data_IF_829266357746
#
_entry.id   IF_829266357746
#
_cell.length_a   1.000
_cell.length_b   1.000
_cell.length_c   1.000
_cell.angle_alpha   90.00
_cell.angle_beta   90.00
_cell.angle_gamma   90.00
#
_symmetry.space_group_name_H-M   'P 1'
#
loop_
_entity.id
_entity.type
_entity.pdbx_description
1 polymer ?
#
# COMPACT_ATOMS: atom_id res chain seq x y z
N UNK A 1 21.29 -32.38 26.21
CA UNK A 1 21.79 -31.75 24.34
C UNK A 1 20.98 -32.84 23.46
N UNK A 2 19.52 -32.69 22.63
CA UNK A 2 19.19 -33.49 21.65
C UNK A 2 19.72 -33.18 20.71
N UNK A 3 20.83 -33.98 20.01
CA UNK A 3 21.72 -34.25 19.30
C UNK A 3 20.54 -34.58 18.34
N UNK A 4 20.37 -33.45 17.12
CA UNK A 4 19.88 -34.33 15.80
C UNK A 4 20.53 -35.45 15.22
N UNK A 5 20.16 -36.29 14.75
CA UNK A 5 20.56 -37.11 13.91
C UNK A 5 21.15 -37.11 12.61
N UNK A 6 22.26 -37.86 11.83
CA UNK A 6 22.73 -37.38 10.81
C UNK A 6 21.43 -37.26 9.55
N UNK A 7 20.71 -38.59 9.73
CA UNK A 7 19.41 -38.79 8.92
C UNK A 7 18.52 -37.75 8.72
N UNK A 8 18.10 -36.96 9.88
CA UNK A 8 17.49 -35.98 10.01
C UNK A 8 17.78 -34.79 9.61
N UNK A 9 19.18 -34.37 9.77
CA UNK A 9 19.64 -33.07 9.19
C UNK A 9 19.82 -33.21 7.47
N UNK A 10 19.01 -34.21 6.95
CA UNK A 10 19.65 -34.32 5.91
C UNK A 10 17.61 -34.09 5.41
N UNK A 11 17.36 -34.98 5.56
CA UNK A 11 15.18 -34.51 5.74
C UNK A 11 15.44 -32.82 6.13
N UNK A 12 15.48 -32.29 6.91
CA UNK A 12 15.08 -30.86 7.35
C UNK A 12 16.12 -30.23 6.18
N UNK A 13 17.35 -30.61 6.12
CA UNK A 13 17.95 -29.55 4.49
C UNK A 13 16.85 -29.65 3.24
N UNK A 14 16.56 -30.87 2.58
CA UNK A 14 15.25 -31.61 1.88
C UNK A 14 14.19 -30.51 1.75
N UNK A 15 13.87 -30.60 2.90
CA UNK A 15 12.48 -29.85 3.21
C UNK A 15 12.68 -28.62 3.10
N UNK A 16 13.91 -27.65 3.57
CA UNK A 16 14.32 -26.26 3.70
C UNK A 16 14.48 -26.13 2.42
N UNK A 17 15.09 -26.90 1.63
CA UNK A 17 15.42 -26.56 -0.04
C UNK A 17 13.76 -26.71 -0.94
N UNK A 18 12.93 -27.33 -0.24
CA UNK A 18 11.76 -27.70 -1.38
C UNK A 18 11.31 -26.26 -1.10
N UNK A 19 10.69 -25.77 0.44
CA UNK A 19 10.08 -24.60 0.46
C UNK A 19 10.91 -23.61 -0.35
N UNK A 20 12.19 -23.31 0.01
CA UNK A 20 12.98 -22.04 -0.65
C UNK A 20 12.59 -22.41 -2.30
N UNK A 21 12.72 -23.33 -2.78
CA UNK A 21 12.21 -22.58 -4.72
C UNK A 21 11.00 -23.10 -4.55
N UNK A 22 10.30 -23.21 -3.83
CA UNK A 22 8.43 -23.49 -4.42
C UNK A 22 8.17 -21.68 -3.50
N UNK A 23 9.24 -21.46 -2.67
CA UNK A 23 8.97 -19.35 -2.06
C UNK A 23 9.62 -18.75 -3.49
N UNK A 24 11.12 -18.90 -4.10
CA UNK A 24 11.68 -18.45 -5.14
C UNK A 24 10.45 -18.61 -6.20
N UNK A 25 10.00 -19.73 -6.51
CA UNK A 25 8.89 -20.19 -7.23
C UNK A 25 7.54 -18.96 -7.67
N UNK A 26 7.10 -19.00 -6.54
CA UNK A 26 6.27 -18.06 -6.25
C UNK A 26 6.12 -16.76 -6.21
N UNK A 27 7.69 -16.40 -5.83
CA UNK A 27 8.01 -14.74 -5.45
C UNK A 27 8.36 -14.48 -7.06
N UNK A 28 8.52 -15.41 -8.06
CA UNK A 28 8.76 -15.31 -8.95
C UNK A 28 7.51 -15.16 -10.30
N UNK A 29 6.37 -15.86 -9.68
CA UNK A 29 4.52 -16.00 -10.06
C UNK A 29 4.53 -14.50 -9.93
N UNK A 30 4.47 -13.58 -9.14
CA UNK A 30 4.20 -12.14 -8.54
C UNK A 30 5.63 -11.78 -9.40
N UNK A 31 5.66 -11.12 -10.75
CA UNK A 31 6.00 -10.18 -11.34
C UNK A 31 6.81 -9.08 -10.49
N UNK A 32 7.64 -9.32 -9.60
CA UNK A 32 8.08 -8.32 -8.88
C UNK A 32 9.70 -7.67 -9.06
N UNK A 33 9.56 -7.18 -10.49
CA UNK A 33 10.39 -6.47 -10.87
C UNK A 33 10.30 -4.80 -10.97
N UNK A 34 9.18 -4.20 -10.31
CA UNK A 34 9.17 -3.04 -9.69
C UNK A 34 8.27 -2.84 -8.91
N UNK A 35 7.19 -3.58 -8.46
CA UNK A 35 5.56 -3.66 -8.46
C UNK A 35 5.05 -2.45 -7.62
N UNK A 36 5.94 -1.71 -6.91
CA UNK A 36 5.62 -0.85 -5.29
C UNK A 36 5.72 0.67 -6.41
N UNK A 37 4.85 1.65 -6.10
CA UNK A 37 4.84 3.10 -6.93
C UNK A 37 4.94 3.45 -5.48
N UNK A 38 6.28 3.38 -4.90
CA UNK A 38 6.49 4.58 -3.46
C UNK A 38 6.94 6.24 -4.26
N UNK A 39 6.38 6.85 -3.58
CA UNK A 39 6.22 8.62 -3.61
C UNK A 39 6.41 9.26 -3.05
N UNK A 40 7.20 9.96 -2.55
CA UNK A 40 6.89 11.08 -1.07
C UNK A 40 6.95 12.60 -1.98
N UNK A 41 6.32 13.30 -0.94
CA UNK A 41 6.42 15.13 -1.13
C UNK A 41 5.93 15.29 0.09
N UNK A 42 6.70 17.01 -0.32
CA UNK A 42 6.25 17.67 0.74
C UNK A 42 5.44 19.05 0.07
N UNK A 43 4.23 19.81 1.16
CA UNK A 43 3.72 20.84 0.68
C UNK A 43 4.16 21.85 1.63
N UNK A 44 4.16 23.06 1.05
CA UNK A 44 4.35 24.09 1.71
C UNK A 44 2.91 25.13 1.71
N UNK A 45 2.30 25.34 2.48
CA UNK A 45 0.85 26.60 1.80
C UNK A 45 1.36 27.76 2.64
N UNK A 46 1.91 28.75 2.18
CA UNK A 46 2.23 30.17 2.54
C UNK A 46 0.65 30.84 2.38
N UNK A 47 -0.05 30.70 3.23
CA UNK A 47 -1.36 31.40 3.42
C UNK A 47 -0.78 32.95 4.19
N UNK A 48 -1.96 33.47 3.32
CA UNK A 48 -1.85 34.95 3.64
C UNK A 48 -2.79 35.47 4.72
N UNK A 49 -3.25 35.97 5.75
CA UNK A 49 -3.61 36.00 7.00
C UNK A 49 -4.23 35.03 7.85
N UNK A 50 -3.17 33.72 8.02
CA UNK A 50 -3.44 32.71 9.02
C UNK A 50 -2.24 32.15 8.70
N UNK A 51 -1.89 31.32 9.83
CA UNK A 51 -0.82 31.00 10.37
C UNK A 51 -0.51 29.81 8.46
N UNK A 52 0.81 29.64 8.37
CA UNK A 52 1.09 29.04 7.61
C UNK A 52 1.67 27.18 8.06
N UNK A 53 1.22 26.44 6.84
CA UNK A 53 0.57 25.12 7.23
C UNK A 53 2.09 24.42 6.11
N UNK A 54 2.68 23.26 6.56
CA UNK A 54 3.10 22.29 6.41
C UNK A 54 2.61 20.90 6.30
N UNK A 55 2.65 20.02 4.90
CA UNK A 55 2.33 18.35 4.39
C UNK A 55 2.86 17.59 4.17
N UNK A 56 3.83 16.81 4.95
CA UNK A 56 4.25 15.50 3.87
C UNK A 56 3.06 14.52 4.11
N UNK A 57 3.59 13.75 2.49
CA UNK A 57 2.45 12.87 2.34
C UNK A 57 3.59 11.94 1.39
N UNK A 58 2.96 10.68 1.73
CA UNK A 58 3.37 9.08 0.93
C UNK A 58 2.89 8.58 0.58
N UNK A 59 2.26 8.29 -0.66
CA UNK A 59 1.43 7.39 -1.68
C UNK A 59 2.23 5.95 -1.80
N UNK A 60 1.78 4.72 -1.74
CA UNK A 60 2.08 3.74 -1.60
C UNK A 60 1.24 3.18 -3.10
N UNK A 61 1.74 2.43 -3.64
CA UNK A 61 0.91 1.55 -4.51
C UNK A 61 1.06 0.27 -5.00
N UNK A 62 0.44 -0.61 -5.09
CA UNK A 62 0.98 -2.13 -5.41
C UNK A 62 0.29 -2.35 -7.20
N UNK A 63 1.32 -2.60 -8.00
CA UNK A 63 0.54 -3.02 -9.42
C UNK A 63 0.32 -4.84 -9.31
N UNK A 64 -0.73 -4.56 -8.48
CA UNK A 64 -1.43 -6.69 -8.59
C UNK A 64 -2.53 -6.14 -9.11
N UNK A 65 -3.20 -7.64 -9.40
CA UNK A 65 -4.57 -7.88 -9.43
C UNK A 65 -5.51 -7.05 -9.34
N UNK A 66 -5.75 -6.17 -7.81
CA UNK A 66 -6.33 -5.55 -7.19
C UNK A 66 -6.10 -3.78 -6.99
N UNK A 67 -4.69 -3.53 -7.71
CA UNK A 67 -4.05 -2.28 -7.71
C UNK A 67 -4.44 -1.69 -6.21
N UNK A 68 -3.71 -2.01 -4.84
CA UNK A 68 -4.21 -1.53 -3.51
C UNK A 68 -3.28 -0.35 -3.71
N UNK A 69 -3.69 0.84 -2.71
CA UNK A 69 -2.94 1.49 -2.74
C UNK A 69 -3.37 2.15 -1.03
N UNK A 70 -2.26 2.59 -0.36
CA UNK A 70 -2.26 3.84 0.82
C UNK A 70 -1.63 4.89 0.86
N UNK A 71 -2.50 5.82 0.55
CA UNK A 71 -1.63 7.50 0.85
C UNK A 71 -1.95 7.63 2.83
N UNK A 72 -0.72 8.17 2.97
CA UNK A 72 -0.27 8.71 4.39
C UNK A 72 -0.01 10.27 3.78
N UNK A 73 -0.94 11.34 5.06
CA UNK A 73 -0.61 12.32 4.47
C UNK A 73 0.12 12.95 6.58
N UNK A 74 0.85 14.01 6.71
CA UNK A 74 0.84 14.13 8.17
C UNK A 74 1.18 15.91 7.62
N UNK A 75 0.18 16.64 8.59
CA UNK A 75 0.65 17.68 9.05
C UNK A 75 1.52 17.83 10.33
N UNK A 76 2.20 19.27 9.63
CA UNK A 76 3.39 19.15 10.84
C UNK A 76 3.40 20.39 11.63
N UNK A 77 2.95 21.69 11.29
CA UNK A 77 2.74 22.74 11.99
C UNK A 77 1.75 23.14 12.47
N UNK A 78 0.67 23.93 11.37
CA UNK A 78 -0.40 24.14 12.41
C UNK A 78 -1.54 23.06 11.99
N UNK A 79 -2.36 22.47 13.17
CA UNK A 79 -3.33 21.86 13.41
C UNK A 79 -2.56 20.58 12.71
N UNK A 80 -1.92 19.56 13.39
CA UNK A 80 -1.20 18.32 13.57
C UNK A 80 -2.07 17.47 13.31
N UNK A 81 -2.38 16.88 11.93
CA UNK A 81 -3.63 15.75 11.68
C UNK A 81 -2.75 14.43 10.69
N UNK A 82 -3.50 13.85 11.04
CA UNK A 82 -2.69 12.51 10.46
C UNK A 82 -3.95 12.43 9.30
N UNK A 83 -3.64 11.68 8.16
CA UNK A 83 -4.61 11.43 7.59
C UNK A 83 -4.64 10.44 6.61
N UNK A 84 -5.20 9.57 6.47
CA UNK A 84 -5.13 8.06 5.46
C UNK A 84 -5.82 7.70 5.04
N UNK A 85 -5.46 7.11 3.30
CA UNK A 85 -6.31 6.80 2.50
C UNK A 85 -5.87 5.66 2.06
N UNK A 86 -6.85 4.57 1.84
CA UNK A 86 -6.67 3.24 1.08
C UNK A 86 -7.63 3.18 0.69
N UNK A 87 -6.76 2.48 -0.75
CA UNK A 87 -7.90 2.35 -2.13
C UNK A 87 -7.88 0.75 -2.85
N UNK A 88 -8.82 0.68 -3.51
CA UNK A 88 -8.76 -0.54 -4.13
C UNK A 88 -8.89 -0.26 -5.42
N UNK A 89 -8.61 -0.75 -6.80
CA UNK A 89 -9.25 -0.76 -7.55
C UNK A 89 -8.74 -1.89 -8.88
N UNK A 90 -10.13 -2.09 -9.73
CA UNK A 90 -9.69 -3.47 -11.21
C UNK A 90 -10.15 -2.73 -12.16
N UNK A 91 -9.80 -2.61 -13.27
CA UNK A 91 -9.96 -2.41 -14.38
C UNK A 91 -10.33 -3.86 -15.25
N UNK A 92 -11.41 -3.80 -15.51
CA UNK A 92 -12.03 -4.63 -16.71
C UNK A 92 -11.88 -4.47 -18.02
N UNK A 93 -11.11 -5.03 -19.10
CA UNK A 93 -11.21 -4.81 -20.60
C UNK A 93 -12.44 -5.14 -20.74
N UNK A 94 -13.18 -4.41 -21.31
CA UNK A 94 -14.63 -4.86 -21.73
C UNK A 94 -14.40 -5.03 -23.02
N UNK A 95 -13.65 -4.25 -24.09
CA UNK A 95 -13.45 -4.27 -25.70
C UNK A 95 -11.46 -3.96 -25.56
N UNK A 96 -10.81 -4.11 -26.86
CA UNK A 96 -9.43 -3.76 -26.84
C UNK A 96 -9.84 -1.74 -26.76
N UNK A 97 -10.27 -1.08 -26.92
CA UNK A 97 -10.15 0.18 -26.95
C UNK A 97 -11.15 0.68 -25.29
N UNK A 98 -11.82 0.03 -24.93
CA UNK A 98 -12.76 0.59 -23.39
C UNK A 98 -12.63 -0.86 -22.42
N UNK A 99 -11.57 0.22 -21.34
CA UNK A 99 -11.55 -0.77 -20.09
C UNK A 99 -12.97 0.22 -18.69
N UNK A 100 -13.57 -0.75 -17.93
CA UNK A 100 -14.33 0.02 -16.75
C UNK A 100 -13.75 -0.59 -15.56
N UNK A 101 -13.20 1.04 -15.05
CA UNK A 101 -12.37 1.09 -13.55
C UNK A 101 -13.28 0.90 -12.73
N UNK A 102 -13.25 0.20 -11.67
CA UNK A 102 -14.00 -0.03 -10.58
C UNK A 102 -13.28 -0.06 -9.70
N UNK A 103 -13.49 0.88 -8.58
CA UNK A 103 -12.21 1.57 -7.42
C UNK A 103 -13.40 1.53 -6.03
N UNK A 104 -12.79 1.50 -4.67
CA UNK A 104 -13.58 1.50 -3.79
C UNK A 104 -12.47 1.92 -2.61
N UNK A 105 -12.84 3.24 -1.79
CA UNK A 105 -11.66 3.35 -0.99
C UNK A 105 -11.79 3.75 0.67
N UNK A 106 -11.80 3.78 1.38
CA UNK A 106 -11.66 4.15 2.80
C UNK A 106 -10.97 5.65 2.94
N UNK A 107 -10.94 6.46 4.05
CA UNK A 107 -10.09 7.29 4.20
C UNK A 107 -10.10 7.93 5.73
N UNK A 108 -9.20 8.02 6.48
CA UNK A 108 -9.47 8.41 8.06
C UNK A 108 -8.68 9.69 8.22
N UNK A 109 -9.44 10.43 8.84
CA UNK A 109 -8.65 11.51 9.71
C UNK A 109 -8.27 11.60 10.77
N UNK A 110 -7.31 11.87 11.54
CA UNK A 110 -7.01 12.08 13.02
C UNK A 110 -6.49 13.17 13.45
N UNK A 111 -7.03 13.89 13.77
CA UNK A 111 -7.15 15.07 14.75
C UNK A 111 -6.22 15.00 16.15
N UNK A 112 -5.88 15.74 16.88
CA UNK A 112 -5.62 16.13 18.34
C UNK A 112 -7.05 16.39 19.05
N UNK A 113 -7.87 16.68 18.53
CA UNK A 113 -9.05 16.98 19.10
C UNK A 113 -10.21 15.52 19.19
N UNK A 114 -9.37 14.87 19.27
CA UNK A 114 -9.88 13.63 19.08
C UNK A 114 -11.10 12.79 18.25
N UNK A 115 -11.55 13.60 17.29
CA UNK A 115 -12.60 13.53 16.15
C UNK A 115 -12.23 12.59 15.10
N UNK A 116 -12.47 11.25 15.17
CA UNK A 116 -12.31 10.33 13.49
C UNK A 116 -13.22 11.22 12.81
N UNK A 117 -12.63 11.64 11.74
CA UNK A 117 -13.46 11.79 10.61
C UNK A 117 -13.00 10.55 9.50
N UNK A 118 -14.20 10.00 9.00
CA UNK A 118 -13.90 8.90 8.21
C UNK A 118 -14.85 9.14 7.09
N UNK A 119 -14.57 8.69 5.60
CA UNK A 119 -14.85 8.88 4.18
C UNK A 119 -14.82 7.64 4.10
N UNK A 120 -15.96 6.99 3.16
CA UNK A 120 -15.91 5.46 1.84
C UNK A 120 -16.20 6.31 0.46
N UNK A 121 -15.48 6.27 -0.88
CA UNK A 121 -15.73 6.38 -1.63
C UNK A 121 -16.08 5.07 -2.48
N UNK A 122 -16.78 5.15 -3.65
CA UNK A 122 -16.99 3.94 -4.34
C UNK A 122 -17.02 4.99 -5.73
N UNK A 123 -16.37 4.35 -6.63
CA UNK A 123 -16.08 5.57 -7.68
C UNK A 123 -16.33 4.13 -9.49
N UNK A 124 -16.82 4.50 -10.61
CA UNK A 124 -16.71 4.07 -11.56
C UNK A 124 -16.42 4.81 -12.45
N UNK A 125 -15.26 4.06 -13.82
CA UNK A 125 -14.73 5.13 -14.56
C UNK A 125 -15.04 4.36 -15.99
N UNK A 126 -15.08 4.61 -17.37
CA UNK A 126 -14.57 4.52 -18.30
C UNK A 126 -13.35 4.83 -18.77
#
# INVERSE_FOLDING_TARGET
MKTVTPMSLVIIGAAAGVIVVLSVLFFDRIRIDDPVGAKGGYIYYALDGVDDTQEIFLPLGLDTFLSPSLTVYKDIDNAPSWYFFLGISHAFEITEKVSLELSGSISFLLSDDNFIYGGVIVSMAF
#
